data_IF_469537860262
#
_entry.id   IF_469537860262
#
_cell.length_a   1.000
_cell.length_b   1.000
_cell.length_c   1.000
_cell.angle_alpha   90.00
_cell.angle_beta   90.00
_cell.angle_gamma   90.00
#
_symmetry.space_group_name_H-M   'P 1'
#
loop_
_entity.id
_entity.type
_entity.pdbx_description
1 polymer ?
#
# COMPACT_ATOMS: atom_id res chain seq x y z
N UNK A 1 -52.18 -31.19 -1.87
CA UNK A 1 -51.87 -29.80 -1.68
C UNK A 1 -50.46 -29.43 -0.78
N UNK A 2 -49.53 -29.59 -1.61
CA UNK A 2 -47.93 -29.89 -0.97
C UNK A 2 -47.50 -28.43 -0.85
N UNK A 3 -47.35 -27.81 0.47
CA UNK A 3 -46.81 -26.52 0.35
C UNK A 3 -45.12 -26.40 0.07
N UNK A 4 -44.65 -25.87 -0.65
CA UNK A 4 -42.98 -26.11 -0.90
C UNK A 4 -42.75 -24.55 0.31
N UNK A 5 -41.80 -25.25 1.42
CA UNK A 5 -41.23 -24.31 2.37
C UNK A 5 -40.21 -23.62 1.53
N UNK A 6 -39.86 -22.47 0.99
CA UNK A 6 -38.80 -21.92 0.59
C UNK A 6 -38.07 -21.57 1.40
N UNK A 7 -37.21 -22.37 1.67
CA UNK A 7 -35.45 -21.90 2.45
C UNK A 7 -34.83 -20.97 2.00
N UNK A 8 -34.99 -19.76 2.64
CA UNK A 8 -34.26 -18.42 2.64
C UNK A 8 -32.71 -18.52 3.17
N UNK A 9 -31.83 -18.99 2.34
CA UNK A 9 -30.85 -18.96 2.81
C UNK A 9 -29.84 -17.69 3.42
N UNK A 10 -30.29 -16.96 4.33
CA UNK A 10 -29.67 -15.54 4.68
C UNK A 10 -28.00 -15.77 4.99
N UNK A 11 -27.17 -15.85 3.73
CA UNK A 11 -25.91 -15.29 3.37
C UNK A 11 -25.10 -14.67 4.38
N UNK A 12 -24.75 -15.00 5.49
CA UNK A 12 -24.27 -13.93 6.64
C UNK A 12 -23.11 -12.69 6.03
N UNK A 13 -23.73 -11.81 5.65
CA UNK A 13 -22.63 -10.66 4.95
C UNK A 13 -21.67 -10.77 6.24
N UNK A 14 -21.00 -10.91 6.29
CA UNK A 14 -19.64 -10.71 7.29
C UNK A 14 -19.04 -8.86 7.29
N UNK A 15 -19.88 -8.68 8.29
CA UNK A 15 -19.45 -7.04 8.73
C UNK A 15 -17.69 -6.93 8.25
N UNK A 16 -17.92 -5.92 7.18
CA UNK A 16 -16.30 -5.58 7.02
C UNK A 16 -15.75 -4.96 8.16
N UNK A 17 -14.22 -5.45 8.29
CA UNK A 17 -13.71 -5.09 9.44
C UNK A 17 -13.26 -3.90 9.64
N UNK A 18 -13.44 -2.53 10.52
CA UNK A 18 -13.37 -1.51 10.29
C UNK A 18 -11.74 -0.97 10.21
N UNK A 19 -10.88 -0.26 9.18
CA UNK A 19 -9.67 -0.02 9.55
C UNK A 19 -9.31 0.62 10.85
N UNK A 20 -8.55 0.04 10.80
CA UNK A 20 -7.04 0.40 12.52
C UNK A 20 -6.16 1.49 12.15
N UNK A 21 -5.86 1.93 13.09
CA UNK A 21 -5.07 2.97 13.20
C UNK A 21 -3.96 2.61 13.33
N UNK A 22 -2.94 2.96 12.74
CA UNK A 22 -1.49 2.80 12.58
C UNK A 22 -0.34 3.94 13.07
N UNK A 23 -1.18 5.10 12.87
CA UNK A 23 -0.67 6.20 13.87
C UNK A 23 -1.64 7.34 13.55
N UNK A 24 -1.46 8.60 14.14
CA UNK A 24 -2.89 9.54 14.30
C UNK A 24 -3.66 9.73 13.00
N UNK A 25 -2.56 10.14 11.69
CA UNK A 25 -2.94 10.51 10.33
C UNK A 25 -3.01 9.43 9.20
N UNK A 26 -2.54 7.74 10.30
CA UNK A 26 -2.43 6.48 9.09
C UNK A 26 -3.64 5.43 9.37
N UNK A 27 -4.32 4.88 8.75
CA UNK A 27 -5.16 3.61 8.99
C UNK A 27 -4.85 2.90 8.06
N UNK A 28 -4.98 1.15 8.42
CA UNK A 28 -4.82 0.38 7.53
C UNK A 28 -6.07 -0.56 7.86
N UNK A 29 -6.56 -0.92 6.46
CA UNK A 29 -7.05 -1.93 5.85
C UNK A 29 -7.27 -3.00 6.11
N UNK A 30 -7.86 -4.09 7.02
CA UNK A 30 -7.98 -5.36 6.73
C UNK A 30 -7.52 -6.05 5.17
N UNK A 31 -6.44 -6.90 5.13
CA UNK A 31 -6.20 -7.62 3.93
C UNK A 31 -7.41 -8.17 3.18
N UNK A 32 -7.66 -7.81 1.92
CA UNK A 32 -8.49 -8.73 0.83
C UNK A 32 -8.10 -9.62 -0.05
N UNK A 33 -8.87 -10.84 -0.26
CA UNK A 33 -8.87 -11.22 -1.36
C UNK A 33 -8.26 -10.98 -2.98
N UNK A 34 -9.35 -9.71 -3.21
CA UNK A 34 -9.25 -9.17 -4.43
C UNK A 34 -7.58 -8.84 -4.56
N UNK A 35 -7.06 -8.40 -3.75
CA UNK A 35 -5.28 -7.73 -3.66
C UNK A 35 -4.56 -8.79 -3.41
N UNK A 36 -5.21 -10.39 -2.96
CA UNK A 36 -4.50 -11.34 -2.70
C UNK A 36 -3.44 -11.52 -1.33
N UNK A 37 -4.84 -10.90 -0.63
CA UNK A 37 -4.34 -10.40 0.38
C UNK A 37 -3.29 -9.24 0.67
N UNK A 38 -3.62 -8.12 0.22
CA UNK A 38 -2.69 -6.90 0.42
C UNK A 38 -3.64 -6.48 1.37
N UNK A 39 -2.73 -5.38 1.89
CA UNK A 39 -2.98 -4.24 3.02
C UNK A 39 -2.97 -2.76 2.35
N UNK A 40 -3.91 -2.61 2.33
CA UNK A 40 -4.05 -1.10 1.84
C UNK A 40 -4.27 0.28 2.84
N UNK A 41 -3.44 1.34 3.41
CA UNK A 41 -3.52 2.19 4.16
C UNK A 41 -4.12 3.37 3.46
N UNK A 42 -4.75 4.12 4.09
CA UNK A 42 -5.00 5.62 4.58
C UNK A 42 -4.56 6.84 5.02
N UNK A 43 -3.88 7.30 4.18
CA UNK A 43 -2.86 8.11 4.95
C UNK A 43 -3.65 9.96 4.63
N UNK A 44 -3.91 10.88 6.04
CA UNK A 44 -4.35 11.84 6.02
C UNK A 44 -3.24 12.64 6.04
N UNK A 45 -3.21 13.45 4.69
CA UNK A 45 -2.30 14.86 4.68
C UNK A 45 -2.91 16.08 5.45
N UNK A 46 -1.94 16.47 6.09
CA UNK A 46 -2.15 17.86 6.25
C UNK A 46 -1.96 18.99 5.70
N UNK A 47 -2.94 19.98 4.78
CA UNK A 47 -2.75 21.05 4.41
C UNK A 47 -2.35 22.19 4.81
N UNK A 48 -1.00 22.53 5.03
CA UNK A 48 -1.21 23.92 5.78
C UNK A 48 -2.27 24.81 5.00
N UNK A 49 -2.73 25.73 6.11
CA UNK A 49 -4.08 26.61 5.60
C UNK A 49 -3.74 27.80 4.24
N UNK A 50 -4.16 27.45 3.29
CA UNK A 50 -4.27 28.07 1.78
C UNK A 50 -5.75 28.49 1.86
N UNK A 51 -6.23 29.02 0.64
CA UNK A 51 -6.94 29.46 0.02
C UNK A 51 -7.88 28.51 -0.39
N UNK A 52 -7.25 26.83 -0.10
CA UNK A 52 -8.30 25.82 -0.39
C UNK A 52 -8.72 24.61 0.83
N UNK A 53 -9.09 25.35 1.80
CA UNK A 53 -9.38 24.87 2.89
C UNK A 53 -10.20 23.25 2.93
N UNK A 54 -11.33 23.32 2.05
CA UNK A 54 -11.68 22.13 1.51
C UNK A 54 -11.90 21.51 1.04
N UNK A 55 -10.49 21.36 0.32
CA UNK A 55 -10.09 19.98 -0.63
C UNK A 55 -9.29 18.84 0.14
N UNK A 56 -9.72 17.78 0.31
CA UNK A 56 -8.99 16.62 0.88
C UNK A 56 -7.65 16.50 0.32
N UNK A 57 -6.54 16.44 0.93
CA UNK A 57 -5.54 16.07 0.03
C UNK A 57 -5.05 14.35 0.71
N UNK A 58 -5.85 13.81 1.27
CA UNK A 58 -5.22 12.36 1.84
C UNK A 58 -5.28 11.43 0.18
N UNK A 59 -4.47 10.55 0.66
CA UNK A 59 -3.95 10.12 0.15
C UNK A 59 -4.21 7.99 0.37
N UNK A 60 -5.38 7.57 -0.43
CA UNK A 60 -5.20 6.00 -0.55
C UNK A 60 -4.12 4.91 -1.05
N UNK A 61 -3.63 4.15 -0.18
CA UNK A 61 -2.11 3.34 -1.13
C UNK A 61 -3.26 2.14 -1.47
N UNK A 62 -2.87 1.87 -2.35
CA UNK A 62 -3.38 0.44 -3.31
C UNK A 62 -5.07 0.50 -2.64
N UNK A 63 -6.03 -0.62 -2.96
CA UNK A 63 -7.06 -0.76 -3.13
C UNK A 63 -7.59 -1.72 -1.86
N UNK A 64 -8.80 -1.30 -0.92
CA UNK A 64 -8.86 -1.79 0.06
C UNK A 64 -9.81 -2.86 -0.14
N UNK A 65 -10.86 -3.87 0.27
CA UNK A 65 -12.34 -4.36 -0.13
C UNK A 65 -13.44 -3.07 -0.34
N UNK A 66 -14.02 -3.08 -1.52
CA UNK A 66 -14.75 -1.80 -1.71
C UNK A 66 -15.97 -2.18 -0.97
N UNK A 67 -16.41 -1.48 0.49
CA UNK A 67 -17.61 -2.19 1.34
C UNK A 67 -18.12 -0.51 1.46
N UNK A 68 -19.43 -0.75 1.84
CA UNK A 68 -20.15 0.45 2.51
C UNK A 68 -19.29 0.94 3.57
N UNK A 69 -19.08 0.45 4.23
CA UNK A 69 -18.06 0.45 5.48
C UNK A 69 -16.93 0.98 5.27
N UNK A 70 -16.58 0.97 4.06
CA UNK A 70 -14.92 1.43 3.82
C UNK A 70 -15.17 2.48 3.34
N UNK A 71 -16.11 2.57 3.04
CA UNK A 71 -16.64 3.99 1.48
C UNK A 71 -17.19 4.87 2.97
N UNK A 72 -17.74 4.37 3.85
CA UNK A 72 -18.24 5.58 4.73
C UNK A 72 -16.93 6.19 5.69
N UNK A 73 -16.04 5.16 6.20
CA UNK A 73 -14.78 5.97 6.75
C UNK A 73 -13.68 6.56 6.09
N UNK A 74 -13.67 6.43 4.60
CA UNK A 74 -12.88 7.20 4.09
C UNK A 74 -13.63 8.44 4.04
N UNK A 75 -15.25 8.68 3.39
CA UNK A 75 -15.74 9.87 3.69
C UNK A 75 -15.85 10.44 4.80
N UNK A 76 -15.98 9.39 6.12
CA UNK A 76 -15.71 10.71 7.10
C UNK A 76 -14.60 11.45 7.59
N UNK A 77 -13.06 10.83 7.21
CA UNK A 77 -12.04 11.11 6.72
C UNK A 77 -11.74 12.44 5.80
N UNK A 78 -12.53 13.15 5.25
CA UNK A 78 -12.29 13.34 4.16
C UNK A 78 -12.50 13.40 2.79
N UNK A 79 -12.57 12.04 2.69
CA UNK A 79 -12.05 11.73 1.33
C UNK A 79 -10.83 10.91 0.99
N UNK A 80 -10.78 11.11 -0.60
CA UNK A 80 -8.98 10.96 -0.90
C UNK A 80 -9.25 12.21 -2.20
N UNK A 81 -7.98 12.46 -2.32
CA UNK A 81 -7.53 13.21 -3.32
C UNK A 81 -7.06 12.09 -4.94
N UNK A 82 -5.91 11.45 -4.05
CA UNK A 82 -5.38 10.51 -4.99
C UNK A 82 -5.26 9.02 -4.31
N UNK A 83 -5.67 7.99 -5.21
CA UNK A 83 -5.67 6.91 -4.98
C UNK A 83 -4.08 6.29 -5.92
N UNK A 84 -2.98 6.05 -4.84
CA UNK A 84 -1.77 5.48 -5.50
C UNK A 84 -1.71 4.07 -5.24
N UNK A 85 -0.99 3.60 -6.52
CA UNK A 85 -1.06 1.88 -6.83
C UNK A 85 0.41 1.92 -6.41
N UNK A 86 0.45 1.20 -5.70
CA UNK A 86 2.12 0.43 -5.18
C UNK A 86 2.72 -0.69 -6.22
N UNK A 87 1.88 -1.56 -6.89
CA UNK A 87 1.93 -2.24 -8.19
C UNK A 87 1.01 -3.00 -8.81
N UNK A 88 0.73 -3.75 -9.69
CA UNK A 88 -0.20 -4.18 -10.30
C UNK A 88 -1.00 -5.27 -9.32
N UNK A 89 -0.58 -5.97 -8.25
CA UNK A 89 -1.34 -6.98 -7.20
C UNK A 89 -2.21 -5.75 -6.41
N UNK A 90 -2.25 -4.40 -6.36
CA UNK A 90 -2.78 -3.41 -5.50
C UNK A 90 -4.04 -2.78 -6.46
N UNK A 91 -4.28 -3.54 -7.51
CA UNK A 91 -5.34 -3.00 -8.98
C UNK A 91 -6.97 -3.23 -8.52
N UNK A 92 -6.85 -3.61 -7.20
CA UNK A 92 -8.38 -3.88 -6.89
C UNK A 92 -9.44 -3.24 -7.12
N UNK A 93 -10.49 -3.09 -7.71
CA UNK A 93 -11.88 -1.97 -8.15
C UNK A 93 -11.28 -0.36 -8.38
N UNK A 94 -9.86 -0.10 -8.97
CA UNK A 94 -9.99 0.90 -8.85
C UNK A 94 -10.26 2.33 -9.18
N UNK A 95 -11.31 1.34 -10.58
CA UNK A 95 -12.00 2.44 -11.57
C UNK A 95 -13.08 2.76 -10.64
N UNK A 96 -13.91 2.18 -9.50
CA UNK A 96 -14.71 2.51 -8.68
C UNK A 96 -14.59 3.11 -7.75
N UNK A 97 -13.31 3.19 -7.25
CA UNK A 97 -12.92 4.16 -6.20
C UNK A 97 -12.82 5.34 -6.89
N UNK A 98 -11.87 5.20 -7.82
CA UNK A 98 -11.97 6.83 -8.92
C UNK A 98 -13.48 7.33 -8.58
N UNK A 99 -14.63 6.22 -9.25
CA UNK A 99 -15.83 7.01 -9.12
C UNK A 99 -16.51 7.60 -8.33
N UNK A 100 -15.96 6.62 -7.08
CA UNK A 100 -16.72 6.73 -5.62
C UNK A 100 -16.18 8.08 -4.96
N UNK A 101 -14.94 8.86 -5.25
CA UNK A 101 -14.42 9.53 -4.30
C UNK A 101 -14.14 10.70 -5.34
N UNK A 102 -13.68 10.51 -6.31
CA UNK A 102 -13.34 11.61 -7.35
C UNK A 102 -12.06 11.71 -7.54
N UNK A 103 -11.63 10.37 -7.06
CA UNK A 103 -9.46 10.42 -6.77
C UNK A 103 -9.40 10.65 -8.18
N UNK A 104 -7.99 11.47 -8.36
CA UNK A 104 -6.49 11.16 -8.95
C UNK A 104 -6.21 9.87 -8.85
N UNK A 105 -6.17 8.97 -9.63
CA UNK A 105 -5.37 7.81 -10.11
C UNK A 105 -3.70 7.75 -10.31
N UNK A 106 -3.16 7.33 -9.36
CA UNK A 106 -0.99 7.88 -9.77
C UNK A 106 -0.66 6.35 -9.76
N UNK A 107 -0.04 6.32 -10.94
CA UNK A 107 0.55 4.73 -10.87
C UNK A 107 1.55 4.91 -11.38
N UNK A 108 2.84 3.95 -11.88
CA UNK A 108 4.37 4.16 -12.34
C UNK A 108 3.41 3.78 -13.80
N UNK A 109 4.31 4.27 -15.06
CA UNK A 109 4.07 4.56 -16.48
C UNK A 109 3.67 2.86 -16.59
N UNK A 110 4.68 1.67 -16.22
CA UNK A 110 4.71 0.38 -16.97
C UNK A 110 3.98 -0.30 -16.61
N UNK A 111 3.22 0.21 -15.62
CA UNK A 111 1.60 -0.59 -15.18
C UNK A 111 0.49 0.11 -15.91
N UNK A 112 0.56 1.07 -15.85
CA UNK A 112 -0.54 2.30 -16.12
C UNK A 112 -1.83 1.43 -17.48
N UNK A 113 -0.64 0.57 -18.40
CA UNK A 113 -1.80 0.15 -19.67
C UNK A 113 -2.77 -1.40 -18.72
N UNK A 114 -2.58 -1.56 -17.79
CA UNK A 114 -3.36 -2.28 -16.82
C UNK A 114 -4.94 -1.96 -16.38
N UNK A 115 -4.90 -0.60 -16.42
CA UNK A 115 -6.30 -0.02 -15.90
C UNK A 115 -6.75 0.33 -17.34
N UNK A 116 -7.79 -0.55 -17.78
CA UNK A 116 -8.54 -0.11 -18.78
C UNK A 116 -9.59 1.05 -18.16
N UNK A 117 -10.19 1.88 -19.11
CA UNK A 117 -11.40 2.93 -18.72
C UNK A 117 -10.86 3.69 -17.57
N UNK A 118 -9.68 3.84 -17.07
CA UNK A 118 -9.05 4.72 -16.03
C UNK A 118 -7.68 5.62 -16.81
N UNK A 119 -8.33 7.03 -16.86
CA UNK A 119 -7.17 7.97 -17.11
C UNK A 119 -6.10 8.06 -16.20
N UNK A 120 -4.79 7.37 -15.69
CA UNK A 120 -4.15 7.81 -14.39
C UNK A 120 -3.53 9.02 -15.01
N UNK A 121 -3.02 9.63 -13.94
CA UNK A 121 -1.71 10.44 -13.53
C UNK A 121 -0.31 9.11 -13.46
N UNK A 122 0.59 9.21 -14.56
CA UNK A 122 1.74 8.78 -14.77
C UNK A 122 2.90 9.58 -14.07
N UNK A 123 3.16 8.35 -13.32
CA UNK A 123 5.17 8.79 -13.02
C UNK A 123 6.17 7.86 -13.44
N UNK A 124 6.90 7.99 -14.14
CA UNK A 124 8.34 7.63 -14.72
C UNK A 124 9.36 7.23 -13.56
N UNK A 125 9.70 8.25 -12.78
CA UNK A 125 10.84 8.23 -11.52
C UNK A 125 9.66 9.19 -10.41
N UNK A 126 10.93 9.22 -9.39
CA UNK A 126 10.30 9.67 -7.96
C UNK A 126 9.44 10.48 -8.03
N UNK A 127 8.72 11.13 -7.60
CA UNK A 127 8.03 12.17 -7.30
C UNK A 127 7.47 12.62 -6.04
N UNK A 128 7.43 14.03 -6.25
CA UNK A 128 7.12 14.93 -4.72
C UNK A 128 5.30 15.09 -4.86
N UNK A 129 4.75 14.62 -4.15
CA UNK A 129 3.80 14.73 -4.05
C UNK A 129 2.71 15.61 -3.25
N UNK A 130 3.65 15.95 -2.23
CA UNK A 130 2.82 17.46 -1.08
C UNK A 130 4.50 17.17 -0.44
N UNK A 131 4.33 18.23 1.04
CA UNK A 131 5.71 18.43 1.21
C UNK A 131 6.11 17.55 2.60
N UNK A 132 5.53 16.51 2.74
CA UNK A 132 5.21 15.67 3.32
C UNK A 132 5.45 14.04 2.57
N UNK A 133 4.99 14.49 1.71
CA UNK A 133 4.68 12.91 0.78
C UNK A 133 5.29 12.99 -0.42
N UNK A 134 6.26 11.95 -0.86
CA UNK A 134 6.77 11.27 -2.34
C UNK A 134 6.37 9.98 -2.62
N UNK A 135 6.85 9.75 -3.84
CA UNK A 135 6.46 8.33 -3.97
C UNK A 135 8.00 7.99 -4.91
N UNK A 136 8.48 6.48 -4.70
CA UNK A 136 9.62 5.84 -5.25
C UNK A 136 9.30 5.18 -5.96
N UNK A 137 10.32 5.23 -7.06
CA UNK A 137 9.64 3.68 -8.05
C UNK A 137 10.89 3.20 -7.73
N UNK A 138 10.67 1.59 -7.40
CA UNK A 138 11.49 0.59 -6.52
C UNK A 138 11.39 -0.59 -7.69
N UNK A 139 11.42 -0.85 -8.95
CA UNK A 139 10.98 -1.74 -9.62
C UNK A 139 11.57 -3.01 -9.40
N UNK A 140 11.25 -4.48 -9.52
CA UNK A 140 11.62 -5.87 -8.94
C UNK A 140 10.77 -6.71 -8.84
N UNK A 141 9.40 -6.63 -7.65
CA UNK A 141 8.69 -7.10 -8.08
C UNK A 141 7.11 -7.54 -8.84
N UNK A 142 7.18 -5.65 -9.44
CA UNK A 142 6.99 -6.16 -10.48
C UNK A 142 7.71 -4.64 -11.49
N UNK A 143 7.63 -4.40 -12.64
CA UNK A 143 8.40 -3.75 -13.56
C UNK A 143 8.00 -2.41 -12.67
N UNK A 144 6.94 -1.58 -12.32
CA UNK A 144 5.83 -0.46 -12.08
C UNK A 144 5.91 -0.74 -10.43
N UNK A 145 6.49 -1.44 -9.45
CA UNK A 145 7.05 -1.52 -8.37
C UNK A 145 7.18 -0.22 -7.75
N UNK A 146 6.50 0.39 -6.39
CA UNK A 146 6.64 1.90 -5.99
C UNK A 146 5.97 1.97 -4.38
N UNK A 147 6.97 2.68 -3.93
CA UNK A 147 6.79 3.04 -2.66
C UNK A 147 6.21 4.39 -1.91
N UNK A 148 5.13 4.64 -1.60
CA UNK A 148 5.15 6.21 -1.00
C UNK A 148 5.95 6.19 0.51
N UNK A 149 6.68 7.36 0.50
CA UNK A 149 7.26 7.74 1.73
C UNK A 149 6.85 8.95 2.25
N UNK A 150 6.15 9.06 3.81
CA UNK A 150 6.06 9.98 4.37
C UNK A 150 6.81 10.40 5.19
N UNK A 151 6.76 11.63 5.62
CA UNK A 151 8.15 12.43 6.27
C UNK A 151 7.66 12.57 7.89
N UNK A 152 6.06 12.15 8.17
CA UNK A 152 5.81 12.23 9.51
C UNK A 152 6.47 11.18 10.12
N UNK A 153 6.45 11.25 11.60
CA UNK A 153 6.71 10.08 12.52
C UNK A 153 8.06 9.88 12.26
N UNK A 154 9.21 10.39 11.98
CA UNK A 154 10.44 10.55 11.66
C UNK A 154 10.20 9.36 10.52
N UNK A 155 9.41 9.38 9.34
CA UNK A 155 9.74 8.83 8.21
C UNK A 155 8.82 7.50 8.32
N UNK A 156 8.05 7.24 7.20
CA UNK A 156 7.20 6.31 7.58
C UNK A 156 7.43 5.77 5.48
N UNK A 157 7.65 4.23 5.60
CA UNK A 157 7.87 3.82 3.53
C UNK A 157 6.78 2.88 4.02
N UNK A 158 5.93 3.32 2.99
CA UNK A 158 4.30 2.34 2.21
C UNK A 158 5.14 1.35 1.26
N UNK A 159 5.79 0.22 1.21
CA UNK A 159 6.41 -0.25 0.70
C UNK A 159 5.31 -1.52 -0.30
N UNK A 160 4.10 -1.10 -0.63
CA UNK A 160 3.65 -2.41 -0.98
C UNK A 160 4.32 -4.20 -1.04
N UNK A 161 4.26 -4.15 -2.61
CA UNK A 161 5.36 -6.23 -1.85
C UNK A 161 6.65 -5.83 -2.18
N UNK A 162 7.30 -4.75 -2.24
CA UNK A 162 8.91 -4.43 -2.85
C UNK A 162 9.44 -4.86 -1.11
N UNK A 163 9.00 -4.48 -0.04
CA UNK A 163 9.33 -5.13 1.41
C UNK A 163 8.34 -5.62 2.05
N UNK A 164 8.38 -6.72 2.49
CA UNK A 164 7.63 -7.53 3.25
C UNK A 164 8.14 -7.83 4.72
N UNK A 165 7.27 -8.33 5.47
CA UNK A 165 7.61 -8.75 6.67
C UNK A 165 8.15 -10.67 6.62
N UNK A 166 9.29 -10.62 7.00
CA UNK A 166 9.46 -11.85 7.42
C UNK A 166 8.62 -12.66 8.89
N UNK A 167 8.82 -13.75 9.18
CA UNK A 167 7.98 -14.73 10.02
C UNK A 167 8.59 -13.87 11.65
N UNK A 168 9.15 -13.18 11.08
CA UNK A 168 10.09 -12.79 12.66
C UNK A 168 9.79 -11.16 12.94
N UNK A 169 8.90 -10.59 11.53
CA UNK A 169 8.05 -9.35 11.25
C UNK A 169 9.37 -8.15 10.88
N UNK A 170 10.36 -8.97 10.86
CA UNK A 170 11.93 -8.06 9.91
C UNK A 170 11.29 -7.72 8.31
N UNK A 171 11.69 -6.52 7.78
CA UNK A 171 11.55 -6.33 6.47
C UNK A 171 12.53 -6.64 5.98
N UNK A 172 12.16 -7.50 4.95
CA UNK A 172 12.89 -8.16 3.59
C UNK A 172 12.40 -7.72 2.34
N UNK A 173 12.70 -7.85 1.34
CA UNK A 173 13.08 -8.46 0.37
C UNK A 173 12.23 -9.94 -0.11
N UNK A 174 11.02 -10.68 -0.73
CA UNK A 174 10.36 -11.80 -1.00
C UNK A 174 10.73 -12.06 -2.16
N UNK A 175 11.75 -13.29 -2.42
CA UNK A 175 11.66 -13.69 -4.37
C UNK A 175 10.32 -14.51 -4.24
N UNK A 176 9.31 -14.16 -4.70
CA UNK A 176 8.06 -14.68 -5.27
C UNK A 176 8.44 -15.69 -6.57
N UNK A 177 7.41 -16.71 -6.66
CA UNK A 177 7.22 -17.60 -8.32
C UNK A 177 6.89 -16.09 -9.36
N UNK A 178 6.14 -15.02 -8.82
CA UNK A 178 5.70 -13.85 -9.97
C UNK A 178 6.26 -12.78 -9.52
N UNK A 179 7.72 -12.63 -9.15
CA UNK A 179 9.06 -11.38 -8.70
C UNK A 179 9.04 -11.09 -10.71
N UNK A 180 9.28 -10.21 -10.68
CA UNK A 180 9.81 -9.71 -11.91
C UNK A 180 11.14 -9.85 -12.55
N UNK A 181 11.56 -9.16 -11.77
CA UNK A 181 13.50 -9.28 -11.61
C UNK A 181 14.21 -8.91 -9.99
N UNK A 182 14.50 -10.12 -9.87
CA UNK A 182 14.95 -10.39 -8.68
C UNK A 182 16.29 -9.50 -8.28
N UNK A 183 17.67 -9.10 -9.01
CA UNK A 183 18.21 -8.68 -8.78
C UNK A 183 18.27 -7.29 -8.86
N UNK A 184 16.94 -6.80 -9.31
CA UNK A 184 16.77 -5.55 -9.29
C UNK A 184 15.94 -5.01 -8.25
N UNK A 185 14.86 -6.20 -7.90
CA UNK A 185 14.40 -5.87 -6.29
C UNK A 185 15.75 -5.87 -5.39
N UNK A 186 16.32 -6.59 -5.29
CA UNK A 186 17.44 -6.05 -4.22
C UNK A 186 18.58 -5.23 -4.36
N UNK A 187 18.71 -4.86 -5.29
CA UNK A 187 19.83 -3.61 -5.32
C UNK A 187 18.40 -1.99 -5.17
N UNK A 188 17.17 -2.47 -5.47
CA UNK A 188 16.78 -1.08 -5.21
C UNK A 188 16.08 -1.15 -3.44
N UNK A 189 15.69 -2.16 -3.14
CA UNK A 189 15.63 -2.55 -1.39
C UNK A 189 17.36 -2.09 -1.00
N UNK A 190 18.06 -1.88 -1.39
CA UNK A 190 19.86 -1.83 -0.42
C UNK A 190 19.73 -0.38 -0.63
N UNK A 191 19.33 0.13 -1.90
CA UNK A 191 19.58 1.78 -2.48
C UNK A 191 18.56 2.48 -1.48
N UNK A 192 17.55 2.06 -0.36
CA UNK A 192 17.37 3.03 0.65
C UNK A 192 17.95 2.99 2.08
N UNK A 193 19.22 2.08 1.97
CA UNK A 193 19.90 2.93 3.01
C UNK A 193 20.76 3.87 2.36
N UNK A 194 20.97 4.77 1.08
CA UNK A 194 21.57 5.38 0.61
C UNK A 194 20.64 6.62 0.45
N UNK A 195 19.26 6.29 0.50
CA UNK A 195 18.40 7.04 -0.07
C UNK A 195 17.31 8.31 1.06
N UNK A 196 17.95 6.93 2.53
CA UNK A 196 17.14 7.39 3.72
C UNK A 196 18.56 7.56 4.82
N UNK A 197 18.39 8.37 5.64
CA UNK A 197 19.28 8.49 7.22
C UNK A 197 18.50 7.50 8.05
N UNK A 198 19.32 7.53 9.26
CA UNK A 198 18.71 6.44 10.10
C UNK A 198 17.43 7.54 11.13
N UNK A 199 17.43 8.81 10.97
CA UNK A 199 16.12 9.52 11.78
C UNK A 199 15.56 9.83 10.95
N UNK A 200 15.49 9.78 9.45
CA UNK A 200 14.17 9.71 8.13
C UNK A 200 13.71 8.87 7.92
N UNK A 201 13.79 7.09 8.24
CA UNK A 201 13.24 6.42 8.10
C UNK A 201 13.05 5.30 9.08
N UNK A 202 12.23 5.80 10.21
CA UNK A 202 11.66 4.72 11.19
C UNK A 202 10.73 3.95 10.72
N UNK A 203 10.18 3.80 10.16
CA UNK A 203 9.06 2.59 10.08
C UNK A 203 8.81 2.66 8.62
N UNK A 204 8.07 0.95 8.34
CA UNK A 204 7.80 -0.02 6.89
C UNK A 204 6.45 -0.21 6.99
N UNK A 205 5.34 0.07 6.43
CA UNK A 205 4.15 -0.12 6.28
C UNK A 205 3.97 -1.13 5.05
N UNK A 206 4.22 -2.41 5.34
CA UNK A 206 4.17 -3.42 4.17
C UNK A 206 2.72 -3.71 3.46
N UNK A 207 2.49 -3.91 2.21
CA UNK A 207 1.26 -4.17 1.63
C UNK A 207 0.83 -5.15 1.64
N UNK A 208 1.65 -6.49 2.23
CA UNK A 208 0.84 -7.87 2.49
C UNK A 208 1.72 -8.47 3.83
N UNK A 209 1.40 -9.38 3.97
CA UNK A 209 2.10 -10.04 5.03
C UNK A 209 1.58 -10.20 6.58
N UNK A 210 1.14 -8.84 6.73
CA UNK A 210 0.81 -8.05 8.34
C UNK A 210 0.19 -8.74 9.23
N UNK A 211 0.27 -10.09 8.97
CA UNK A 211 0.00 -10.88 10.10
C UNK A 211 1.14 -11.58 10.60
N UNK A 212 2.34 -11.04 9.64
CA UNK A 212 3.35 -11.81 10.92
C UNK A 212 3.74 -10.32 11.62
N UNK A 213 3.30 -9.19 11.80
CA UNK A 213 3.21 -7.96 12.95
C UNK A 213 2.50 -8.13 14.03
N UNK A 214 1.63 -9.15 14.04
CA UNK A 214 1.36 -9.95 15.54
C UNK A 214 -0.03 -8.56 16.21
N UNK A 215 -0.33 -8.14 14.94
CA UNK A 215 -1.10 -7.13 15.45
C UNK A 215 -0.76 -5.41 14.77
N UNK A 216 0.10 -5.26 14.75
CA UNK A 216 0.97 -4.03 14.72
C UNK A 216 1.10 -4.02 12.72
N UNK A 217 0.80 -2.93 12.30
CA UNK A 217 1.03 -2.96 10.47
C UNK A 217 2.08 -1.89 10.21
N UNK A 218 3.23 -1.94 11.05
CA UNK A 218 3.75 -1.20 10.90
C UNK A 218 5.31 -2.55 11.61
N UNK A 219 7.05 -1.70 10.61
CA UNK A 219 7.85 -2.28 11.23
C UNK A 219 8.31 -1.63 12.03
N UNK A 220 8.97 -1.33 12.66
CA UNK A 220 9.64 -0.36 13.56
C UNK A 220 11.22 -0.30 13.47
N UNK A 221 11.73 0.65 13.75
CA UNK A 221 13.58 0.92 13.67
C UNK A 221 13.98 0.40 12.11
N UNK A 222 13.02 0.92 11.00
CA UNK A 222 13.40 0.49 10.02
C UNK A 222 14.72 0.28 8.86
N UNK A 223 15.17 1.88 9.15
CA UNK A 223 16.48 1.87 8.90
C UNK A 223 17.83 0.76 9.26
N UNK A 224 17.54 0.49 10.91
CA UNK A 224 18.81 -0.25 11.47
C UNK A 224 18.17 -2.01 11.08
N UNK A 225 16.72 -2.23 10.90
CA UNK A 225 16.55 -3.56 10.11
C UNK A 225 16.96 -3.98 8.91
N UNK A 226 17.08 -2.59 8.05
CA UNK A 226 17.41 -2.76 6.51
C UNK A 226 18.93 -2.86 6.54
N UNK A 227 19.79 -2.09 7.83
CA UNK A 227 21.27 -2.53 7.71
C UNK A 227 21.38 -3.50 7.87
N UNK A 228 20.80 -4.81 8.48
CA UNK A 228 20.82 -6.08 9.21
C UNK A 228 20.75 -6.87 8.42
N UNK A 229 20.37 -6.55 7.05
CA UNK A 229 20.22 -7.50 6.30
C UNK A 229 21.04 -8.09 5.85
N UNK A 230 21.47 -9.46 5.80
CA UNK A 230 22.55 -9.74 4.78
C UNK A 230 22.05 -10.33 3.36
N UNK A 231 22.16 -9.37 2.47
CA UNK A 231 21.60 -9.16 0.99
C UNK A 231 22.55 -10.04 0.37
N UNK A 232 23.93 -10.60 0.85
CA UNK A 232 24.50 -11.57 -0.06
C UNK A 232 23.70 -13.34 0.36
N UNK A 233 23.27 -13.39 1.43
CA UNK A 233 22.97 -14.62 1.46
C UNK A 233 21.41 -14.52 0.50
N UNK A 234 20.20 -13.18 0.63
CA UNK A 234 19.70 -13.34 0.24
C UNK A 234 19.53 -13.32 -1.57
N UNK A 235 20.51 -13.02 -2.09
CA UNK A 235 20.90 -13.18 -3.50
C UNK A 235 20.62 -14.72 -4.19
N UNK A 236 20.86 -15.51 -3.30
CA UNK A 236 21.07 -16.63 -3.75
C UNK A 236 19.93 -17.84 -3.72
N UNK A 237 18.87 -16.78 -2.81
CA UNK A 237 17.62 -17.53 -2.38
C UNK A 237 16.77 -17.54 -3.68
N UNK A 238 16.12 -18.96 -3.92
CA UNK A 238 15.10 -20.05 -4.51
C UNK A 238 13.47 -18.98 -4.19
N UNK A 239 12.78 -18.69 -5.43
CA UNK A 239 11.90 -18.14 -5.27
C UNK A 239 10.94 -18.83 -4.15
N UNK A 240 10.38 -18.51 -3.37
CA UNK A 240 8.90 -19.02 -2.34
C UNK A 240 7.95 -19.43 -3.61
N UNK A 241 7.83 -21.18 -3.04
CA UNK A 241 6.74 -21.66 -3.75
C UNK A 241 4.81 -20.90 -3.44
#
# INVERSE_FOLDING_TARGET
MVQSISTSSSEGKRLAKQPQPVFETVFAFAPNRETLGGTAYLVLEQIETGQNADQSANILIDCPALTDAHKDFIHSKGGIQTLFITHRGGMAQVKEFQQEFNAQVLIQEQEAYLLPGVEPDVFHRDRTLSPTSRVLWNPGHSPGSASLYYSSYGGVLFTGRHLLPDRNGAPQPLRLSKTFHWPRQLRYAQQLLSDFAADSLSYICPGASTGYLRGDKKIKDAYQQLQSINWQALADNKPAI
#
